data_IF_078124627270
#
_entry.id   IF_078124627270
#
_cell.length_a   1.000
_cell.length_b   1.000
_cell.length_c   1.000
_cell.angle_alpha   90.00
_cell.angle_beta   90.00
_cell.angle_gamma   90.00
#
_symmetry.space_group_name_H-M   'P 1'
#
loop_
_entity.id
_entity.type
_entity.pdbx_description
1 polymer ?
#
# COMPACT_ATOMS: atom_id res chain seq x y z
N UNK A 1 7.41 0.08 -22.05
CA UNK A 1 7.36 2.09 -21.93
C UNK A 1 6.07 1.62 -20.85
N UNK A 2 6.77 2.31 -19.65
CA UNK A 2 5.62 2.91 -18.49
C UNK A 2 4.48 3.93 -19.27
N UNK A 3 3.69 4.07 -19.17
CA UNK A 3 2.73 5.23 -19.76
C UNK A 3 3.14 6.40 -18.78
N UNK A 4 2.74 7.54 -19.38
CA UNK A 4 3.65 8.74 -18.56
C UNK A 4 2.50 9.21 -17.53
N UNK A 5 3.09 9.74 -16.03
CA UNK A 5 2.56 9.88 -15.23
C UNK A 5 1.12 10.80 -15.59
N UNK A 6 -0.10 10.50 -14.88
CA UNK A 6 -1.40 11.70 -15.00
C UNK A 6 -2.19 10.91 -15.69
N UNK A 7 -2.13 9.45 -16.19
CA UNK A 7 -3.08 9.69 -17.01
C UNK A 7 -4.65 8.60 -16.40
N UNK A 8 -4.75 9.15 -15.14
CA UNK A 8 -5.93 8.13 -14.32
C UNK A 8 -5.88 7.02 -14.67
N UNK A 9 -7.22 6.32 -14.29
CA UNK A 9 -7.27 4.88 -14.32
C UNK A 9 -6.67 3.70 -15.27
N UNK A 10 -6.21 3.98 -16.50
CA UNK A 10 -5.48 3.60 -17.24
C UNK A 10 -3.94 3.54 -17.32
N UNK A 11 -3.25 4.28 -16.57
CA UNK A 11 -2.31 4.38 -15.73
C UNK A 11 -1.68 3.42 -15.14
N UNK A 12 -2.85 3.28 -14.34
CA UNK A 12 -3.18 2.37 -13.09
C UNK A 12 -3.34 1.20 -13.10
N UNK A 13 -3.68 0.89 -14.61
CA UNK A 13 -3.86 -0.54 -15.11
C UNK A 13 -2.36 -1.17 -16.03
N UNK A 14 -1.38 -0.24 -16.20
CA UNK A 14 -0.87 -0.53 -16.50
C UNK A 14 0.41 -0.17 -15.41
N UNK A 15 0.93 0.04 -14.35
CA UNK A 15 1.49 0.57 -13.11
C UNK A 15 1.31 -1.37 -12.81
N UNK A 16 0.29 -1.53 -12.26
CA UNK A 16 -0.45 -3.05 -12.19
C UNK A 16 0.39 -3.83 -12.45
N UNK A 17 0.36 -3.69 -13.91
CA UNK A 17 0.67 -4.97 -14.76
C UNK A 17 1.75 -5.30 -15.14
N UNK A 18 2.47 -3.84 -14.93
CA UNK A 18 4.01 -4.13 -14.43
C UNK A 18 4.80 -4.58 -12.98
N UNK A 19 3.59 -4.03 -11.98
CA UNK A 19 3.97 -4.97 -10.45
C UNK A 19 3.57 -6.30 -10.24
N UNK A 20 2.78 -6.79 -11.05
CA UNK A 20 2.04 -8.40 -11.54
C UNK A 20 3.27 -9.06 -12.33
N UNK A 21 4.19 -8.04 -13.34
CA UNK A 21 5.04 -9.32 -13.74
C UNK A 21 6.53 -9.13 -13.06
N UNK A 22 6.49 -8.23 -11.82
CA UNK A 22 7.65 -8.55 -11.33
C UNK A 22 8.02 -9.17 -10.19
N UNK A 23 6.66 -10.03 -9.97
CA UNK A 23 6.59 -10.62 -9.09
C UNK A 23 5.67 -11.70 -9.40
N UNK A 24 5.43 -13.35 -9.04
CA UNK A 24 4.24 -14.15 -9.66
C UNK A 24 3.57 -14.15 -7.94
N UNK A 25 2.23 -14.61 -7.96
CA UNK A 25 1.49 -14.63 -6.88
C UNK A 25 1.57 -15.69 -6.45
N UNK A 26 1.81 -15.56 -4.92
CA UNK A 26 2.40 -16.83 -3.92
C UNK A 26 1.10 -17.00 -3.08
N UNK A 27 0.26 -16.17 -3.06
CA UNK A 27 -1.25 -16.12 -2.14
C UNK A 27 -2.42 -16.11 -2.84
N UNK A 28 -3.61 -17.26 -2.17
CA UNK A 28 -4.92 -17.56 -2.68
C UNK A 28 -5.15 -15.82 -3.18
N UNK A 29 -6.14 -16.07 -4.42
CA UNK A 29 -6.48 -14.46 -4.69
C UNK A 29 -7.38 -13.99 -3.92
N UNK A 30 -7.91 -14.68 -2.42
CA UNK A 30 -8.87 -14.34 -1.88
C UNK A 30 -8.44 -13.57 -0.62
N UNK A 31 -7.52 -14.14 -0.46
CA UNK A 31 -5.94 -13.66 0.43
C UNK A 31 -5.15 -12.55 0.35
N UNK A 32 -4.82 -12.50 -0.95
CA UNK A 32 -4.82 -11.87 -1.68
C UNK A 32 -5.01 -9.82 -1.72
N UNK A 33 -6.42 -10.12 -1.92
CA UNK A 33 -7.06 -9.28 -2.24
C UNK A 33 -7.61 -8.52 -0.81
N UNK A 34 -7.96 -9.35 0.13
CA UNK A 34 -7.93 -8.61 1.55
C UNK A 34 -6.83 -8.40 1.92
N UNK A 35 -5.50 -8.40 1.82
CA UNK A 35 -4.38 -8.14 2.12
C UNK A 35 -4.28 -6.38 1.47
N UNK A 36 -4.58 -7.15 0.10
CA UNK A 36 -3.84 -5.66 -0.66
C UNK A 36 -5.00 -4.39 -0.18
N UNK A 37 -6.30 -4.82 0.27
CA UNK A 37 -7.39 -3.68 0.96
C UNK A 37 -6.91 -3.43 1.96
N UNK A 38 -6.51 -4.03 2.94
CA UNK A 38 -6.00 -3.77 4.17
C UNK A 38 -4.82 -3.13 4.11
N UNK A 39 -3.75 -3.35 3.21
CA UNK A 39 -2.80 -2.26 3.11
C UNK A 39 -2.63 -1.43 2.51
N UNK A 40 -3.94 -1.00 1.40
CA UNK A 40 -4.25 0.13 1.46
C UNK A 40 -5.22 0.91 2.25
N UNK A 41 -5.48 0.43 3.41
CA UNK A 41 -6.04 1.02 4.44
C UNK A 41 -5.04 1.77 5.52
N UNK A 42 -3.93 0.75 5.35
CA UNK A 42 -3.10 1.16 6.79
C UNK A 42 -2.09 2.32 5.92
N UNK A 43 -1.76 2.13 4.72
CA UNK A 43 -0.83 3.15 3.90
C UNK A 43 -1.51 4.69 4.16
N UNK A 44 -3.04 4.17 3.44
CA UNK A 44 -3.76 5.70 3.89
C UNK A 44 -3.50 6.42 5.12
N UNK A 45 -3.70 5.76 6.39
CA UNK A 45 -3.77 5.89 7.82
C UNK A 45 -2.14 6.05 7.78
N UNK A 46 -1.17 5.49 7.35
CA UNK A 46 -0.02 6.34 7.64
C UNK A 46 0.29 7.91 6.69
N UNK A 47 -0.14 7.87 5.87
CA UNK A 47 0.09 8.68 4.83
C UNK A 47 -0.84 9.90 4.84
N UNK A 48 -1.72 9.95 5.72
CA UNK A 48 -2.87 11.17 6.04
C UNK A 48 -3.62 11.40 7.55
N UNK A 49 -2.93 10.11 8.31
CA UNK A 49 -2.93 10.29 9.53
C UNK A 49 -4.99 10.07 9.83
N UNK A 50 -5.52 9.51 9.06
CA UNK A 50 -6.73 9.08 9.14
C UNK A 50 -6.99 7.80 9.61
N UNK A 51 -7.55 7.19 10.34
CA UNK A 51 -7.98 6.24 10.74
C UNK A 51 -6.62 5.22 11.60
N UNK A 52 -5.80 5.97 11.75
CA UNK A 52 -4.84 5.46 12.25
C UNK A 52 -5.07 4.68 13.91
N UNK A 53 -6.18 5.14 14.32
CA UNK A 53 -6.92 4.94 15.94
C UNK A 53 -7.10 3.40 15.91
N UNK A 54 -7.19 2.44 14.32
CA UNK A 54 -7.77 1.36 14.02
C UNK A 54 -6.60 0.26 14.43
N UNK A 55 -5.18 0.64 14.64
CA UNK A 55 -4.04 0.01 14.62
C UNK A 55 -2.85 0.72 15.93
N UNK A 56 -3.47 1.20 16.84
CA UNK A 56 -2.85 1.61 17.85
C UNK A 56 -1.28 1.63 17.83
N UNK A 57 -1.27 -0.05 18.03
CA UNK A 57 0.16 -0.74 18.04
C UNK A 57 0.96 -0.48 17.06
N UNK A 58 0.25 -0.34 15.94
CA UNK A 58 1.32 -0.01 14.19
C UNK A 58 2.06 1.39 14.69
N UNK A 59 1.06 2.26 14.67
CA UNK A 59 1.02 3.74 14.50
C UNK A 59 1.78 4.11 15.91
N UNK A 60 2.47 4.26 16.30
CA UNK A 60 2.98 5.43 17.68
C UNK A 60 3.59 6.48 17.53
N UNK A 61 3.74 6.65 17.00
CA UNK A 61 3.73 8.33 16.14
C UNK A 61 2.74 9.07 16.18
N UNK A 62 3.36 10.48 16.71
CA UNK A 62 2.17 11.02 17.06
C UNK A 62 1.43 12.55 15.94
N UNK A 63 3.24 12.97 15.30
CA UNK A 63 3.02 13.95 13.89
C UNK A 63 3.03 13.12 12.94
N UNK A 64 1.91 13.76 12.09
CA UNK A 64 1.33 13.35 10.72
C UNK A 64 1.69 14.24 10.03
N UNK A 65 2.25 14.58 8.94
CA UNK A 65 2.35 16.21 7.91
C UNK A 65 1.53 15.46 6.58
N UNK A 66 -0.34 15.07 6.71
CA UNK A 66 -0.97 14.43 6.08
C UNK A 66 -0.36 14.62 4.32
N UNK A 67 -0.34 14.33 3.66
CA UNK A 67 -0.30 14.29 2.09
C UNK A 67 -1.67 14.92 1.67
N UNK A 68 -1.72 15.69 0.68
CA UNK A 68 -2.35 15.70 0.22
C UNK A 68 -2.92 14.91 -1.42
N UNK A 69 -4.44 14.84 -2.02
CA UNK A 69 -4.64 14.21 -3.09
C UNK A 69 -4.02 12.59 -3.28
N UNK A 70 -3.83 12.04 -2.10
CA UNK A 70 -3.52 10.88 -2.02
C UNK A 70 -4.10 9.77 -2.97
N UNK A 71 -3.60 9.14 -3.79
CA UNK A 71 -4.34 7.98 -4.41
C UNK A 71 -3.21 7.02 -4.79
N UNK A 72 -3.63 5.39 -4.34
CA UNK A 72 -2.95 4.45 -4.65
C UNK A 72 -2.99 3.94 -6.00
N UNK A 73 -2.09 4.13 -6.90
CA UNK A 73 -2.32 3.35 -8.44
C UNK A 73 -2.29 2.00 -8.71
N UNK A 74 -1.73 1.16 -7.85
CA UNK A 74 -1.43 0.07 -7.99
C UNK A 74 -0.87 -0.63 -6.72
N UNK A 75 -1.15 -2.21 -6.25
CA UNK A 75 -1.30 -2.92 -5.33
C UNK A 75 -0.67 -4.76 -5.29
N UNK A 76 0.24 -5.15 -4.62
CA UNK A 76 0.08 -6.30 -4.76
C UNK A 76 0.44 -6.95 -3.59
N UNK A 77 0.29 -8.24 -2.74
CA UNK A 77 0.42 -8.83 -1.67
C UNK A 77 1.03 -10.15 -2.09
N UNK A 78 2.51 -10.46 -1.66
CA UNK A 78 3.57 -11.56 -1.31
C UNK A 78 3.98 -12.12 -0.11
N UNK A 79 4.54 -13.07 0.26
CA UNK A 79 4.82 -13.97 0.94
C UNK A 79 6.10 -13.25 0.97
N UNK A 80 6.47 -12.91 2.67
CA UNK A 80 7.47 -12.58 2.85
C UNK A 80 8.15 -13.49 4.02
N UNK A 81 7.49 -14.29 4.18
CA UNK A 81 8.45 -15.67 4.91
C UNK A 81 7.55 -16.22 6.23
N UNK A 82 7.24 -17.61 6.44
CA UNK A 82 6.45 -18.15 7.51
C UNK A 82 5.19 -17.70 7.53
N UNK A 83 4.58 -17.09 8.00
CA UNK A 83 3.29 -16.14 8.39
C UNK A 83 3.50 -14.82 8.30
N UNK A 84 4.49 -14.39 7.45
CA UNK A 84 4.49 -13.14 7.14
C UNK A 84 3.95 -12.32 5.94
N UNK A 85 3.43 -11.48 5.78
CA UNK A 85 2.69 -11.43 4.04
C UNK A 85 3.77 -9.87 3.47
N UNK A 86 4.06 -9.16 2.66
CA UNK A 86 4.65 -7.96 2.40
C UNK A 86 3.22 -8.03 0.81
N UNK A 87 2.81 -6.11 1.76
CA UNK A 87 2.20 -5.64 0.34
C UNK A 87 2.62 -4.62 0.04
N UNK A 88 3.26 -4.82 -1.16
CA UNK A 88 3.82 -4.02 -2.31
C UNK A 88 2.45 -2.78 -2.52
N UNK A 89 2.95 -1.56 -2.49
CA UNK A 89 1.73 -0.54 -3.09
C UNK A 89 2.75 0.58 -4.13
N UNK A 90 2.04 1.03 -4.73
CA UNK A 90 2.32 1.95 -5.59
C UNK A 90 1.28 3.05 -5.25
N UNK A 91 1.71 4.47 -5.05
CA UNK A 91 1.06 5.52 -4.76
C UNK A 91 1.61 6.56 -5.35
N UNK A 92 0.41 7.86 -5.27
CA UNK A 92 0.69 9.19 -5.76
C UNK A 92 0.28 10.01 -4.87
N UNK A 93 0.79 11.46 -4.58
CA UNK A 93 0.50 12.22 -3.55
C UNK A 93 1.09 13.56 -3.52
N UNK A 94 0.82 14.46 -3.42
CA UNK A 94 1.18 16.17 -3.54
C UNK A 94 1.83 15.91 -1.61
N UNK A 95 3.40 16.13 -1.53
CA UNK A 95 3.49 16.75 -0.02
C UNK A 95 3.49 17.41 0.60
N UNK A 96 3.03 17.35 2.03
CA UNK A 96 2.84 18.50 2.66
C UNK A 96 3.58 19.83 2.50
N UNK A 97 4.67 20.01 2.48
CA UNK A 97 5.73 20.47 2.32
C UNK A 97 5.85 21.60 1.13
N UNK A 98 4.76 21.52 0.19
CA UNK A 98 4.94 21.70 -1.38
C UNK A 98 5.73 21.19 -2.75
N UNK A 99 5.87 21.63 -3.76
CA UNK A 99 4.48 22.05 -4.39
C UNK A 99 4.03 20.91 -5.93
N UNK A 100 4.88 19.93 -5.90
CA UNK A 100 4.56 18.82 -6.83
C UNK A 100 4.12 17.60 -6.54
N UNK A 101 3.42 16.99 -7.48
CA UNK A 101 2.65 15.63 -7.27
C UNK A 101 3.65 15.03 -7.59
N UNK A 102 4.04 13.92 -6.31
CA UNK A 102 4.64 13.03 -6.51
C UNK A 102 4.31 11.65 -7.00
N UNK A 103 4.30 11.25 -8.22
CA UNK A 103 3.96 9.95 -8.50
C UNK A 103 5.28 8.37 -8.61
N UNK A 104 4.73 7.47 -8.81
CA UNK A 104 5.06 5.99 -8.42
C UNK A 104 6.16 5.95 -7.29
N UNK A 105 5.76 6.80 -6.50
CA UNK A 105 6.16 6.36 -4.93
C UNK A 105 5.97 4.79 -4.51
N UNK A 106 7.05 4.31 -4.06
CA UNK A 106 6.56 2.51 -3.97
C UNK A 106 6.57 2.75 -1.98
N UNK A 107 5.79 1.48 -1.98
CA UNK A 107 5.59 1.63 -0.35
C UNK A 107 5.16 0.34 0.04
N UNK A 108 6.12 0.15 1.29
CA UNK A 108 5.70 -1.59 1.66
C UNK A 108 4.93 -1.46 3.26
N UNK A 109 3.84 -2.91 3.33
CA UNK A 109 3.06 -2.84 4.39
C UNK A 109 3.05 -4.10 4.54
N UNK A 110 3.69 -4.88 6.05
CA UNK A 110 4.13 -5.85 6.38
C UNK A 110 2.45 -6.26 7.09
N UNK A 111 2.21 -7.45 6.82
CA UNK A 111 1.10 -8.53 7.36
C UNK A 111 1.95 -9.42 8.34
N UNK A 112 1.15 -9.31 9.69
CA UNK A 112 1.26 -10.72 9.88
C UNK A 112 -0.17 -11.33 9.98
N UNK A 113 0.17 -13.32 10.26
CA UNK A 113 -1.11 -13.98 10.34
C UNK A 113 -1.08 -14.17 11.79
N UNK A 114 -2.11 -13.71 12.68
CA UNK A 114 -2.09 -14.52 13.97
C UNK A 114 -2.71 -16.15 13.62
N UNK A 115 -2.63 -16.44 14.91
CA UNK A 115 -3.35 -17.72 15.54
C UNK A 115 -4.59 -18.29 14.54
N UNK A 116 -5.49 -17.14 14.43
CA UNK A 116 -6.94 -16.97 14.02
C UNK A 116 -7.28 -17.12 12.67
N UNK A 117 -6.04 -16.57 12.13
CA UNK A 117 -6.23 -16.67 10.69
C UNK A 117 -6.48 -14.93 9.91
N UNK A 118 -6.49 -14.31 11.17
CA UNK A 118 -6.98 -12.55 11.12
C UNK A 118 -5.38 -11.85 10.74
N UNK A 119 -5.06 -10.83 10.16
CA UNK A 119 -3.75 -10.19 9.45
C UNK A 119 -4.03 -8.93 10.27
N UNK A 120 -2.86 -9.07 10.77
CA UNK A 120 -2.15 -7.55 11.65
C UNK A 120 -1.14 -6.83 11.32
N UNK A 121 -0.86 -5.67 10.63
CA UNK A 121 -0.28 -4.57 10.16
C UNK A 121 1.01 -4.74 11.25
N UNK A 122 2.52 -5.40 10.71
CA UNK A 122 3.50 -5.66 11.38
C UNK A 122 4.24 -4.48 10.76
N UNK A 123 5.45 -3.80 11.48
CA UNK A 123 6.58 -2.75 11.15
C UNK A 123 7.91 -3.97 10.96
#
# INVERSE_FOLDING_TARGET
>A
MLPPPGDGPAGDAAVQHALDRSSSPDLSPQTERLLVQLGRTVWMAEVTGRGRRRWPGYFTDAEVRPYRRFRVQAAIARRAGGRRVVVHLVWAGASPAGTDELDNRTARVFFTQDGDNKWTPSR
#
